data_IF_140219342225
#
_entry.id   IF_140219342225
#
_cell.length_a   1.000
_cell.length_b   1.000
_cell.length_c   1.000
_cell.angle_alpha   90.00
_cell.angle_beta   90.00
_cell.angle_gamma   90.00
#
_symmetry.space_group_name_H-M   'P 1'
#
loop_
_entity.id
_entity.type
_entity.pdbx_description
1 polymer ?
#
# COMPACT_ATOMS: atom_id res chain seq x y z
N UNK A 1 8.03 20.75 -0.61
CA UNK A 1 8.75 21.01 -1.81
C UNK A 1 9.78 21.79 -1.49
N UNK A 2 10.33 21.68 -0.26
CA UNK A 2 11.88 22.52 0.37
C UNK A 2 12.96 21.64 -0.19
N UNK A 3 12.71 20.35 -0.15
CA UNK A 3 14.25 19.66 -0.76
C UNK A 3 14.79 20.10 -1.99
N UNK A 4 14.09 20.36 -3.19
CA UNK A 4 14.42 20.12 -4.21
C UNK A 4 14.75 21.94 -4.22
N UNK A 5 14.14 22.96 -3.86
CA UNK A 5 15.29 24.56 -3.37
C UNK A 5 16.04 23.76 -2.82
N UNK A 6 16.48 23.45 -1.74
CA UNK A 6 17.73 23.36 -1.43
C UNK A 6 18.81 22.82 -2.28
N UNK A 7 18.68 21.93 -3.51
CA UNK A 7 19.64 21.35 -4.04
C UNK A 7 20.06 22.70 -4.78
N UNK A 8 18.91 23.26 -5.39
CA UNK A 8 18.86 24.03 -6.66
C UNK A 8 19.39 25.25 -6.01
N UNK A 9 19.73 26.05 -4.62
CA UNK A 9 20.14 27.30 -4.43
C UNK A 9 22.07 27.20 -4.23
N UNK A 10 22.75 25.57 -4.78
CA UNK A 10 23.60 25.66 -4.67
C UNK A 10 24.73 25.58 -6.00
N UNK A 11 24.00 25.60 -6.98
CA UNK A 11 24.02 25.49 -8.63
C UNK A 11 23.83 27.14 -8.67
N UNK A 12 25.21 27.84 -9.57
CA UNK A 12 25.33 29.17 -9.96
C UNK A 12 25.23 29.40 -11.21
N UNK A 13 24.93 28.20 -11.89
CA UNK A 13 24.34 28.85 -13.61
C UNK A 13 23.20 28.36 -13.96
N UNK A 14 22.25 29.05 -14.35
CA UNK A 14 20.91 29.13 -14.90
C UNK A 14 20.67 27.98 -15.65
N UNK A 15 21.36 27.40 -16.73
CA UNK A 15 21.35 26.59 -17.61
C UNK A 15 21.44 25.09 -16.68
N UNK A 16 22.37 25.22 -15.67
CA UNK A 16 22.42 23.87 -14.17
C UNK A 16 21.08 23.49 -13.78
N UNK A 17 20.57 24.79 -13.48
CA UNK A 17 19.49 24.55 -12.64
C UNK A 17 18.63 24.00 -13.43
N UNK A 18 18.01 24.46 -14.78
CA UNK A 18 17.30 24.33 -15.71
C UNK A 18 17.27 22.33 -16.33
N UNK A 19 18.42 21.95 -16.09
CA UNK A 19 19.06 20.27 -16.32
C UNK A 19 18.63 20.02 -15.03
N UNK A 20 18.69 20.51 -13.97
CA UNK A 20 18.75 19.52 -12.90
C UNK A 20 17.00 19.33 -12.16
N UNK A 21 16.37 20.83 -12.86
CA UNK A 21 14.82 20.41 -12.73
C UNK A 21 14.02 19.83 -13.32
N UNK A 22 15.04 19.58 -14.78
CA UNK A 22 14.06 18.77 -15.88
C UNK A 22 14.35 17.53 -15.50
N UNK A 23 15.53 17.16 -15.34
CA UNK A 23 16.08 15.59 -14.78
C UNK A 23 14.91 15.52 -13.49
N UNK A 24 15.08 15.94 -12.05
CA UNK A 24 13.99 15.85 -11.42
C UNK A 24 12.59 15.48 -11.23
N UNK A 25 11.98 16.39 -12.45
CA UNK A 25 10.72 16.23 -12.88
C UNK A 25 10.62 14.74 -13.33
N UNK A 26 11.38 14.42 -14.06
CA UNK A 26 11.52 13.20 -15.12
C UNK A 26 11.44 11.90 -13.65
N UNK A 27 12.59 11.98 -13.26
CA UNK A 27 12.63 10.91 -12.37
C UNK A 27 11.54 10.93 -11.02
N UNK A 28 11.09 12.38 -11.21
CA UNK A 28 9.34 11.80 -9.96
C UNK A 28 8.18 11.24 -10.86
N UNK A 29 8.60 11.74 -11.95
CA UNK A 29 6.97 11.04 -13.18
C UNK A 29 7.69 9.70 -13.21
N UNK A 30 9.19 9.19 -13.24
CA UNK A 30 9.17 7.70 -13.40
C UNK A 30 9.08 7.04 -12.17
N UNK A 31 9.30 6.98 -11.04
CA UNK A 31 9.10 6.74 -9.65
C UNK A 31 8.02 6.51 -9.20
N UNK A 32 7.21 7.83 -9.73
CA UNK A 32 5.98 8.01 -9.60
C UNK A 32 4.90 6.46 -10.39
N UNK A 33 5.05 6.19 -11.66
CA UNK A 33 4.49 5.36 -12.51
C UNK A 33 4.80 4.00 -11.98
N UNK A 34 6.32 3.68 -11.45
CA UNK A 34 6.58 2.66 -10.82
C UNK A 34 6.08 1.85 -9.90
N UNK A 35 5.69 3.16 -9.00
CA UNK A 35 5.19 2.77 -7.37
C UNK A 35 3.50 2.28 -7.52
N UNK A 36 3.01 3.06 -8.53
CA UNK A 36 1.72 3.18 -9.03
C UNK A 36 1.38 1.45 -9.77
N UNK A 37 2.09 1.10 -10.51
CA UNK A 37 2.52 -0.52 -10.93
C UNK A 37 2.71 -1.52 -9.61
N UNK A 38 3.70 -1.25 -9.06
CA UNK A 38 4.12 -2.05 -7.87
C UNK A 38 2.65 -2.15 -7.36
N UNK A 39 2.76 -0.81 -6.71
CA UNK A 39 0.93 -0.51 -5.30
C UNK A 39 -0.10 -2.04 -6.01
N UNK A 40 -0.55 -1.48 -7.29
CA UNK A 40 -1.68 -2.18 -7.80
C UNK A 40 -1.07 -3.57 -8.17
N UNK A 41 -0.16 -4.07 -8.92
CA UNK A 41 0.22 -5.73 -8.65
C UNK A 41 0.09 -6.46 -7.34
N UNK A 42 0.59 -5.37 -5.83
CA UNK A 42 0.91 -6.05 -4.61
C UNK A 42 -0.64 -6.37 -4.30
N UNK A 43 -1.55 -5.05 -4.44
CA UNK A 43 -2.86 -4.99 -4.14
C UNK A 43 -3.54 -6.38 -4.49
N UNK A 44 -3.78 -6.58 -6.05
CA UNK A 44 -4.61 -7.60 -6.61
C UNK A 44 -3.81 -8.74 -6.37
N UNK A 45 -2.60 -9.00 -6.10
CA UNK A 45 -2.24 -10.63 -5.81
C UNK A 45 -2.12 -10.98 -4.19
N UNK A 46 -2.73 -9.75 -3.23
CA UNK A 46 -3.33 -9.99 -2.10
C UNK A 46 -4.78 -10.01 -2.13
N UNK A 47 -5.43 -9.06 -2.38
CA UNK A 47 -6.94 -9.42 -2.76
C UNK A 47 -7.14 -10.75 -3.01
N UNK A 48 -6.67 -11.61 -4.14
CA UNK A 48 -6.84 -13.02 -5.19
C UNK A 48 -6.61 -13.82 -3.69
N UNK A 49 -5.20 -13.64 -3.04
CA UNK A 49 -4.79 -14.83 -1.91
C UNK A 49 -5.67 -14.74 -1.14
N UNK A 50 -6.47 -13.32 -0.30
CA UNK A 50 -7.16 -13.76 0.60
C UNK A 50 -8.86 -13.71 0.32
N UNK A 51 -9.19 -13.37 -1.21
CA UNK A 51 -10.58 -14.17 -1.57
C UNK A 51 -10.62 -15.59 -1.98
N UNK A 52 -9.59 -16.01 -2.36
CA UNK A 52 -9.40 -17.94 -1.93
C UNK A 52 -9.38 -18.23 -0.80
N UNK A 53 -8.66 -17.97 0.52
CA UNK A 53 -8.78 -18.26 1.67
C UNK A 53 -10.23 -18.24 2.78
N UNK A 54 -10.91 -16.80 2.23
CA UNK A 54 -12.02 -16.79 2.26
C UNK A 54 -13.05 -17.78 1.97
N UNK A 55 -12.76 -17.87 0.34
CA UNK A 55 -13.68 -18.85 -0.04
C UNK A 55 -13.27 -20.47 0.27
N UNK A 56 -12.29 -20.99 0.40
CA UNK A 56 -12.20 -21.97 0.87
C UNK A 56 -12.53 -22.49 2.48
N UNK A 57 -12.71 -21.14 3.31
CA UNK A 57 -13.74 -20.92 4.90
C UNK A 57 -14.98 -21.17 4.63
N UNK A 58 -16.15 -21.19 3.22
CA UNK A 58 -17.38 -21.10 2.78
C UNK A 58 -17.55 -22.61 2.39
N UNK A 59 -17.47 -23.66 3.11
CA UNK A 59 -17.49 -25.41 2.71
C UNK A 59 -19.27 -25.45 3.33
N UNK A 60 -20.22 -26.03 2.30
CA UNK A 60 -21.30 -26.78 2.53
C UNK A 60 -21.40 -27.86 3.82
N UNK A 61 -19.98 -27.85 4.18
CA UNK A 61 -20.32 -28.86 5.44
C UNK A 61 -19.46 -28.38 6.98
N UNK A 62 -19.44 -26.94 6.28
CA UNK A 62 -19.22 -26.07 7.64
C UNK A 62 -20.41 -25.53 8.59
N UNK A 63 -20.40 -25.83 9.65
CA UNK A 63 -21.39 -25.84 10.81
C UNK A 63 -22.14 -24.09 10.57
N UNK A 64 -21.25 -22.81 10.90
CA UNK A 64 -21.59 -21.51 10.93
C UNK A 64 -22.08 -21.30 9.30
N UNK A 65 -21.89 -21.75 8.28
CA UNK A 65 -22.55 -21.29 6.92
C UNK A 65 -23.69 -22.60 6.87
N UNK A 66 -24.12 -23.58 7.64
CA UNK A 66 -25.17 -24.67 7.49
C UNK A 66 -26.37 -23.57 8.08
N UNK A 67 -25.62 -22.77 9.43
CA UNK A 67 -26.49 -22.34 10.31
C UNK A 67 -27.10 -20.68 9.81
N UNK A 68 -26.14 -19.99 8.76
CA UNK A 68 -26.53 -18.72 8.70
C UNK A 68 -27.36 -19.17 7.09
N UNK A 69 -27.23 -20.11 6.37
CA UNK A 69 -28.23 -20.24 5.59
C UNK A 69 -29.31 -20.77 5.65
N UNK A 70 -29.76 -21.66 6.91
CA UNK A 70 -30.93 -22.32 7.14
C UNK A 70 -31.69 -20.87 7.84
N UNK A 71 -31.28 -20.14 8.04
CA UNK A 71 -31.56 -18.97 8.72
C UNK A 71 -31.91 -17.97 8.02
N UNK A 72 -31.60 -17.60 6.74
CA UNK A 72 -31.71 -16.97 5.63
C UNK A 72 -32.71 -17.66 4.86
N UNK A 73 -32.59 -18.76 4.50
CA UNK A 73 -34.01 -19.20 4.22
C UNK A 73 -35.21 -19.55 4.92
N UNK A 74 -35.07 -19.40 6.16
CA UNK A 74 -36.52 -19.55 7.49
C UNK A 74 -36.99 -18.09 7.57
N UNK A 75 -36.40 -17.08 6.43
CA UNK A 75 -36.76 -15.48 6.49
C UNK A 75 -37.13 -15.27 5.25
N UNK A 76 -37.13 -16.49 3.88
CA UNK A 76 -37.48 -16.13 3.23
C UNK A 76 -36.47 -15.47 1.80
N UNK A 77 -35.49 -15.76 2.38
CA UNK A 77 -34.29 -15.31 1.78
C UNK A 77 -34.26 -16.33 0.14
N UNK A 78 -34.22 -16.01 -0.75
CA UNK A 78 -33.77 -16.78 -1.85
C UNK A 78 -32.57 -17.50 -1.85
N UNK A 79 -32.21 -18.81 -2.33
CA UNK A 79 -30.35 -19.47 -2.04
C UNK A 79 -29.77 -18.43 -2.87
N UNK A 80 -30.44 -18.20 -4.30
CA UNK A 80 -29.43 -17.47 -5.13
C UNK A 80 -28.67 -16.05 -4.40
N UNK A 81 -29.92 -15.40 -4.25
CA UNK A 81 -29.70 -13.86 -3.60
C UNK A 81 -28.99 -14.06 -1.89
N UNK A 82 -29.08 -15.06 -1.33
CA UNK A 82 -28.25 -15.54 -0.38
C UNK A 82 -26.50 -15.64 -0.87
N UNK A 83 -26.42 -16.41 -1.74
CA UNK A 83 -25.43 -17.00 -2.35
C UNK A 83 -24.68 -15.27 -2.73
N UNK A 84 -24.97 -14.42 -3.45
CA UNK A 84 -24.78 -13.24 -4.19
C UNK A 84 -24.25 -12.04 -2.95
N UNK A 85 -25.27 -12.47 -1.61
CA UNK A 85 -24.49 -11.63 -0.25
C UNK A 85 -23.41 -12.20 0.16
N UNK A 86 -23.25 -13.58 0.00
CA UNK A 86 -21.97 -14.13 0.66
C UNK A 86 -20.74 -13.74 -0.28
N UNK A 87 -20.97 -13.60 -1.34
CA UNK A 87 -19.45 -13.67 -2.59
C UNK A 87 -19.75 -12.10 -2.49
N UNK A 88 -20.64 -10.89 -2.28
CA UNK A 88 -20.38 -9.84 -2.13
C UNK A 88 -19.83 -9.27 -0.44
N UNK A 89 -20.08 -10.06 0.14
CA UNK A 89 -19.15 -10.02 1.99
C UNK A 89 -17.93 -10.64 1.48
N UNK A 90 -17.62 -11.71 0.84
CA UNK A 90 -16.03 -11.89 0.70
C UNK A 90 -15.29 -10.92 -0.04
N UNK A 91 -15.75 -10.69 -0.90
CA UNK A 91 -15.19 -9.68 -1.93
C UNK A 91 -14.86 -8.37 -1.07
N UNK A 92 -15.82 -7.80 0.13
CA UNK A 92 -15.73 -7.17 0.91
C UNK A 92 -14.30 -7.69 1.40
N UNK A 93 -15.23 -8.07 2.28
CA UNK A 93 -13.48 -8.57 3.11
C UNK A 93 -12.23 -8.90 2.46
N UNK A 94 -11.64 -9.44 1.68
CA UNK A 94 -10.92 -9.54 0.65
C UNK A 94 -9.93 -7.98 0.64
N UNK A 95 -11.10 -7.09 -0.01
CA UNK A 95 -10.51 -5.98 -0.32
C UNK A 95 -9.76 -4.98 1.32
N UNK A 96 -10.44 -4.94 2.13
CA UNK A 96 -10.19 -4.53 3.93
C UNK A 96 -9.35 -5.37 4.00
N UNK A 97 -8.72 -6.51 4.14
CA UNK A 97 -7.75 -6.94 4.43
C UNK A 97 -6.50 -6.86 3.60
N UNK A 98 -6.63 -6.89 2.07
CA UNK A 98 -5.68 -6.03 1.64
C UNK A 98 -5.44 -4.69 1.57
N UNK A 99 -6.04 -4.23 2.22
CA UNK A 99 -6.05 -2.72 2.22
C UNK A 99 -5.38 -2.27 3.60
N UNK A 100 -5.22 -3.27 4.89
CA UNK A 100 -4.71 -3.04 5.52
C UNK A 100 -3.04 -3.54 5.72
N UNK A 101 -2.88 -4.47 5.02
CA UNK A 101 -1.53 -4.95 4.48
C UNK A 101 -0.64 -4.24 3.73
N UNK A 102 -1.34 -3.49 2.90
CA UNK A 102 -0.58 -2.50 2.20
C UNK A 102 -0.24 -1.48 3.08
N UNK A 103 -1.35 -0.93 3.66
CA UNK A 103 -0.98 0.62 4.94
C UNK A 103 0.14 -0.32 5.89
N UNK A 104 0.08 -1.43 6.30
CA UNK A 104 1.39 -1.79 6.99
C UNK A 104 2.89 -1.98 6.48
N UNK A 105 2.75 -2.24 5.21
CA UNK A 105 3.99 -2.33 3.92
C UNK A 105 4.01 -1.29 3.84
N UNK A 106 3.38 0.28 3.96
CA UNK A 106 4.04 1.81 3.76
C UNK A 106 4.33 1.88 4.89
N UNK A 107 4.10 1.43 5.91
CA UNK A 107 4.48 2.14 7.71
C UNK A 107 5.89 1.56 7.24
N UNK A 108 5.74 0.29 7.34
CA UNK A 108 7.58 -0.46 7.74
C UNK A 108 8.38 0.09 6.94
N UNK A 109 8.10 0.62 5.31
CA UNK A 109 8.82 1.38 4.70
C UNK A 109 9.48 3.21 5.28
N UNK A 110 8.43 3.50 5.68
CA UNK A 110 8.67 4.55 6.61
C UNK A 110 9.09 4.80 7.18
N UNK A 111 8.96 3.44 8.31
CA UNK A 111 9.82 3.20 9.66
C UNK A 111 11.07 3.15 9.03
N UNK A 112 11.79 2.04 7.61
CA UNK A 112 13.18 2.04 7.42
C UNK A 112 13.83 3.44 7.10
N UNK A 113 13.32 4.24 6.49
CA UNK A 113 13.58 5.88 5.92
C UNK A 113 13.91 6.31 6.77
N UNK A 114 12.66 6.10 8.00
CA UNK A 114 13.24 7.17 9.13
C UNK A 114 14.27 6.80 10.28
N UNK A 115 14.37 5.40 9.85
CA UNK A 115 15.87 4.69 10.90
C UNK A 115 16.76 5.03 10.20
N UNK A 116 17.05 4.79 8.68
CA UNK A 116 17.90 5.34 7.72
C UNK A 116 18.52 6.59 8.05
N UNK A 117 17.68 7.55 7.80
CA UNK A 117 17.75 9.58 8.34
C UNK A 117 18.54 9.32 9.41
N UNK A 118 17.73 8.54 10.81
CA UNK A 118 18.77 9.06 11.53
C UNK A 118 19.97 8.80 11.99
N UNK A 119 20.49 7.03 11.40
CA UNK A 119 21.69 6.78 11.64
C UNK A 119 22.49 7.68 10.85
N UNK A 120 21.91 8.29 9.61
CA UNK A 120 22.38 8.93 8.87
C UNK A 120 23.01 10.62 9.31
N UNK A 121 22.43 10.59 10.35
CA UNK A 121 22.38 12.22 11.19
C UNK A 121 23.12 11.79 12.53
N UNK A 122 23.86 11.01 12.78
CA UNK A 122 24.93 10.80 13.74
C UNK A 122 25.66 11.78 14.38
N UNK A 123 25.63 12.83 15.10
CA UNK A 123 26.32 14.13 15.47
C UNK A 123 27.59 13.60 15.62
N UNK A 124 28.58 13.17 15.15
CA UNK A 124 29.77 12.94 15.33
C UNK A 124 30.58 13.73 14.26
N UNK A 125 29.72 14.50 13.47
CA UNK A 125 30.51 15.73 12.32
C UNK A 125 30.21 17.42 12.76
N UNK A 126 29.84 17.52 13.52
CA UNK A 126 29.66 19.00 14.22
C UNK A 126 31.31 19.51 15.26
N UNK A 127 31.90 18.60 15.26
CA UNK A 127 33.17 18.97 16.49
C UNK A 127 34.76 19.15 15.32
N UNK A 128 34.34 18.84 14.52
CA UNK A 128 35.76 18.77 13.67
C UNK A 128 35.86 20.27 12.61
N UNK A 129 35.23 21.35 13.03
CA UNK A 129 35.12 22.19 12.22
C UNK A 129 36.00 23.85 13.36
N UNK A 130 36.27 23.59 14.65
CA UNK A 130 36.92 24.52 15.57
C UNK A 130 38.09 24.12 15.85
N UNK A 131 39.21 24.04 14.80
CA UNK A 131 40.76 24.27 15.59
C UNK A 131 41.48 24.40 14.41
#
# INVERSE_FOLDING_TARGET
>A
MPVTSVLLTGLSDAQDVANATSLSTSLRVLSGSIASSLTTTFWSRREALHHERLTEGINPFNEPFIQAYDAATASGLDPLAFAAQVQSEITRQGYILSFVELFQCFALVCFVFAFVIWLADSPGRLTAKSA
#
